data_IF_544920140705
#
_entry.id   IF_544920140705
#
_cell.length_a   1.000
_cell.length_b   1.000
_cell.length_c   1.000
_cell.angle_alpha   90.00
_cell.angle_beta   90.00
_cell.angle_gamma   90.00
#
_symmetry.space_group_name_H-M   'P 1'
#
loop_
_entity.id
_entity.type
_entity.pdbx_description
1 polymer ?
#
# COMPACT_ATOMS: atom_id res chain seq x y z
N UNK A 1 19.91 10.08 -8.60
CA UNK A 1 18.98 8.91 -7.66
C UNK A 1 17.63 9.40 -8.20
N UNK A 2 17.40 8.90 -9.68
CA UNK A 2 15.71 9.04 -10.32
C UNK A 2 14.47 8.85 -9.17
N UNK A 3 13.93 10.06 -8.66
CA UNK A 3 12.95 9.76 -7.54
C UNK A 3 11.94 8.97 -7.75
N UNK A 4 11.77 7.80 -7.56
CA UNK A 4 11.13 6.77 -8.12
C UNK A 4 9.67 7.01 -7.61
N UNK A 5 8.83 6.74 -8.03
CA UNK A 5 7.40 6.16 -7.62
C UNK A 5 7.43 4.86 -6.44
N UNK A 6 6.99 4.53 -5.33
CA UNK A 6 6.90 3.63 -4.71
C UNK A 6 5.60 3.15 -4.61
N UNK A 7 4.90 2.59 -5.52
CA UNK A 7 3.62 1.56 -6.08
C UNK A 7 3.05 0.80 -4.86
N UNK A 8 2.08 1.10 -4.27
CA UNK A 8 1.56 0.38 -3.10
C UNK A 8 0.39 0.12 -3.46
N UNK A 9 0.21 -1.47 -3.62
CA UNK A 9 -1.17 -2.08 -3.70
C UNK A 9 -1.81 -2.06 -2.54
N UNK A 10 -2.90 -1.68 -2.16
CA UNK A 10 -4.01 -0.89 -0.93
C UNK A 10 -5.16 -2.13 -1.33
N UNK A 11 -6.25 -2.47 -0.36
CA UNK A 11 -7.33 -2.61 0.01
C UNK A 11 -8.43 -2.06 0.39
N UNK A 12 -9.24 -1.00 -0.05
CA UNK A 12 -10.15 0.06 0.56
C UNK A 12 -11.63 -0.57 0.34
N UNK A 13 -12.48 -0.57 1.52
CA UNK A 13 -11.89 -0.17 2.89
C UNK A 13 -11.85 -0.42 3.70
N UNK A 14 -10.63 -1.09 5.02
CA UNK A 14 -10.17 -1.30 5.47
C UNK A 14 -10.03 -0.69 7.19
N UNK A 15 -10.85 -0.02 7.55
CA UNK A 15 -10.65 0.85 8.57
C UNK A 15 -10.32 0.29 9.93
N UNK A 16 -9.03 0.71 10.96
CA UNK A 16 -8.44 1.70 10.69
C UNK A 16 -7.32 1.92 10.15
N UNK A 17 -7.04 0.60 9.56
CA UNK A 17 -5.96 0.49 8.82
C UNK A 17 -5.57 1.03 7.49
N UNK A 18 -6.60 1.19 6.69
CA UNK A 18 -6.43 1.90 5.27
C UNK A 18 -8.18 2.73 4.88
N UNK A 19 -8.86 3.54 4.96
CA UNK A 19 -10.01 3.97 4.61
C UNK A 19 -9.62 5.53 3.87
N UNK A 20 -10.83 5.89 3.35
CA UNK A 20 -11.37 7.33 2.80
C UNK A 20 -11.49 8.36 3.69
N UNK A 21 -11.32 9.11 4.04
CA UNK A 21 -11.94 9.83 4.89
C UNK A 21 -13.22 10.84 4.35
N UNK A 22 -13.72 11.67 5.16
CA UNK A 22 -14.65 12.67 4.09
C UNK A 22 -14.15 13.14 3.37
N UNK A 23 -12.94 13.73 3.08
CA UNK A 23 -12.39 14.29 1.53
C UNK A 23 -12.00 13.36 0.75
N UNK A 24 -12.60 12.03 0.46
CA UNK A 24 -12.28 10.77 -0.32
C UNK A 24 -10.36 10.65 -0.33
N UNK A 25 -9.90 11.77 0.68
CA UNK A 25 -8.30 11.18 1.21
C UNK A 25 -8.01 9.31 1.93
N UNK A 26 -7.44 8.92 0.99
CA UNK A 26 -6.36 7.72 1.72
C UNK A 26 -5.87 7.89 2.97
N UNK A 27 -6.44 7.22 4.40
CA UNK A 27 -5.83 7.56 5.64
C UNK A 27 -6.11 6.27 6.30
N UNK A 28 -5.39 6.16 7.60
CA UNK A 28 -5.13 5.46 8.39
C UNK A 28 -3.63 4.59 8.57
N UNK A 29 -3.56 3.56 9.75
CA UNK A 29 -2.13 3.60 10.09
C UNK A 29 -1.57 2.78 9.21
N UNK A 30 -2.01 2.63 8.24
CA UNK A 30 -0.77 1.41 7.21
C UNK A 30 -0.44 2.48 6.43
N UNK A 31 -1.48 3.40 5.82
CA UNK A 31 -1.23 4.81 5.26
C UNK A 31 -0.17 5.67 5.51
N UNK A 32 -0.26 6.28 6.98
CA UNK A 32 0.82 6.58 7.81
C UNK A 32 2.64 6.07 7.79
N UNK A 33 2.26 4.61 7.64
CA UNK A 33 3.73 4.24 7.76
C UNK A 33 3.94 4.06 6.64
N UNK A 34 3.56 4.15 5.28
CA UNK A 34 3.91 3.75 4.28
C UNK A 34 4.39 5.43 3.50
N UNK A 35 3.79 5.96 4.20
CA UNK A 35 3.88 7.89 4.04
C UNK A 35 5.11 7.65 4.73
N UNK A 36 5.64 7.22 5.71
CA UNK A 36 7.01 7.28 6.80
C UNK A 36 8.04 6.58 5.95
N UNK A 37 7.84 5.45 5.36
CA UNK A 37 9.12 4.54 4.34
C UNK A 37 9.35 5.20 3.41
N UNK A 38 8.06 5.46 2.56
CA UNK A 38 8.41 6.82 1.50
C UNK A 38 9.52 8.03 1.42
N UNK A 39 9.19 8.53 2.70
CA UNK A 39 10.19 9.79 3.35
C UNK A 39 11.74 9.09 3.01
N UNK A 40 11.65 8.14 3.90
CA UNK A 40 13.04 7.81 4.45
C UNK A 40 13.77 7.31 3.14
N UNK A 41 13.27 6.34 2.24
CA UNK A 41 13.74 6.04 0.73
C UNK A 41 13.82 7.20 -0.54
N UNK A 42 13.03 8.45 0.08
CA UNK A 42 13.18 9.43 -0.52
C UNK A 42 12.22 9.34 -2.16
N UNK A 43 11.28 8.01 -2.06
CA UNK A 43 10.25 8.18 -3.23
C UNK A 43 8.95 9.19 -2.75
N UNK A 44 8.31 9.06 -3.93
CA UNK A 44 6.71 9.50 -4.01
C UNK A 44 5.68 8.06 -3.55
N UNK A 45 5.21 7.82 -3.01
CA UNK A 45 3.90 6.71 -2.71
C UNK A 45 2.92 6.70 -3.76
N UNK A 46 2.67 5.73 -4.01
CA UNK A 46 1.49 5.87 -5.37
C UNK A 46 0.75 4.85 -4.97
N UNK A 47 -0.72 4.95 -4.58
CA UNK A 47 -1.67 3.86 -3.56
C UNK A 47 -2.29 3.18 -4.86
N UNK A 48 -2.46 1.79 -4.76
CA UNK A 48 -3.20 1.26 -6.28
C UNK A 48 -4.39 0.50 -5.42
N UNK A 49 -5.38 1.11 -5.38
CA UNK A 49 -6.48 0.18 -4.93
C UNK A 49 -6.86 -0.93 -5.67
N UNK A 50 -6.89 -1.99 -4.73
CA UNK A 50 -7.33 -3.36 -5.94
C UNK A 50 -7.87 -4.49 -4.39
N UNK A 51 -8.21 -5.56 -5.10
CA UNK A 51 -8.57 -6.38 -4.50
C UNK A 51 -7.51 -7.31 -3.69
N UNK A 52 -7.99 -7.92 -2.47
CA UNK A 52 -6.63 -8.71 -1.40
C UNK A 52 -6.49 -9.43 -2.12
N UNK A 53 -7.11 -10.47 -2.78
CA UNK A 53 -6.64 -11.57 -3.62
C UNK A 53 -5.94 -11.11 -4.87
N UNK A 54 -5.91 -9.85 -5.36
CA UNK A 54 -4.74 -9.32 -6.40
C UNK A 54 -3.90 -8.92 -5.22
N UNK A 55 -3.60 -8.39 -4.35
CA UNK A 55 -2.35 -7.47 -4.22
C UNK A 55 -0.63 -8.52 -4.16
N UNK A 56 -1.26 -9.78 -3.55
CA UNK A 56 -0.08 -10.84 -3.76
C UNK A 56 0.28 -11.10 -5.39
N UNK A 57 -0.55 -11.60 -6.26
CA UNK A 57 -0.32 -11.44 -7.82
C UNK A 57 0.27 -10.09 -8.17
N UNK A 58 0.14 -9.23 -7.92
CA UNK A 58 0.68 -7.86 -8.29
C UNK A 58 1.66 -7.48 -8.05
N UNK A 59 1.99 -8.21 -6.61
CA UNK A 59 3.99 -8.26 -6.38
C UNK A 59 4.63 -9.12 -7.11
N UNK A 60 4.06 -10.43 -7.18
CA UNK A 60 4.81 -11.18 -7.79
C UNK A 60 5.20 -10.64 -9.26
N UNK A 61 3.95 -9.99 -10.16
CA UNK A 61 4.05 -9.77 -11.63
C UNK A 61 4.77 -7.90 -11.68
N UNK A 62 5.01 -7.75 -10.42
CA UNK A 62 6.23 -6.40 -10.25
C UNK A 62 4.84 -5.50 -10.50
N UNK A 63 3.53 -5.44 -11.15
CA UNK A 63 2.59 -4.13 -11.02
C UNK A 63 2.63 -3.66 -10.03
N UNK A 64 3.33 -4.03 -8.69
CA UNK A 64 3.07 -3.17 -7.37
C UNK A 64 4.28 -3.32 -6.80
N UNK A 65 4.90 -2.45 -6.20
CA UNK A 65 6.19 -2.25 -5.66
C UNK A 65 5.95 -3.09 -4.23
N UNK A 66 4.75 -3.26 -3.46
CA UNK A 66 4.64 -3.41 -2.33
C UNK A 66 3.07 -3.94 -2.17
N UNK A 67 2.57 -5.12 -1.26
CA UNK A 67 1.40 -4.93 -0.91
C UNK A 67 1.37 -4.53 0.42
N UNK A 68 0.00 -4.06 0.81
CA UNK A 68 -0.10 -3.22 2.23
C UNK A 68 -1.87 -3.19 2.80
N UNK A 69 -2.14 -5.03 2.52
CA UNK A 69 -3.83 -4.74 3.37
C UNK A 69 -3.94 -5.59 4.63
N UNK A 70 -2.71 -5.20 6.03
CA UNK A 70 -2.86 -6.68 7.42
C UNK A 70 -2.87 -7.76 6.80
N UNK A 71 -1.88 -8.36 5.57
CA UNK A 71 -1.24 -9.26 5.26
C UNK A 71 -0.84 -10.24 6.37
N UNK A 72 -1.42 -10.99 6.76
CA UNK A 72 -1.29 -11.79 8.02
C UNK A 72 0.05 -12.63 7.53
N UNK A 73 1.33 -12.70 8.15
CA UNK A 73 1.97 -13.57 7.78
C UNK A 73 1.79 -15.30 8.40
N UNK A 74 2.07 -15.54 7.44
CA UNK A 74 1.62 -17.65 7.55
C UNK A 74 2.49 -18.16 7.27
N UNK A 75 2.97 -19.39 7.45
CA UNK A 75 3.73 -20.20 6.97
C UNK A 75 3.86 -20.39 5.26
N UNK A 76 2.81 -20.34 4.85
CA UNK A 76 2.74 -20.39 3.13
C UNK A 76 2.44 -19.06 2.78
N UNK A 77 2.46 -17.58 3.24
CA UNK A 77 2.73 -16.33 2.90
C UNK A 77 3.12 -15.27 3.94
#
# INVERSE_FOLDING_TARGET
RDTGRLVIGVNVPYAPMEFKNADGQLVGFDVELMNAVSRVLGLVPDYRDTSFDAILPAVVDSSVDLGMSSVTDTKER
#
